data_IF_144932656082
#
_entry.id   IF_144932656082
#
_cell.length_a   1.000
_cell.length_b   1.000
_cell.length_c   1.000
_cell.angle_alpha   90.00
_cell.angle_beta   90.00
_cell.angle_gamma   90.00
#
_symmetry.space_group_name_H-M   'P 1'
#
loop_
_entity.id
_entity.type
_entity.pdbx_description
1 polymer ?
#
# COMPACT_ATOMS: atom_id res chain seq x y z
N UNK A 1 1.38 -27.52 -5.49
CA UNK A 1 1.85 -27.83 -4.24
C UNK A 1 3.15 -27.05 -4.36
N UNK A 2 2.99 -26.28 -2.57
CA UNK A 2 4.25 -25.68 -2.65
C UNK A 2 5.04 -26.42 -2.10
N UNK A 3 6.11 -26.90 -2.50
CA UNK A 3 7.12 -28.03 -2.23
C UNK A 3 8.59 -27.04 -1.22
N UNK A 4 8.20 -27.04 0.17
CA UNK A 4 9.45 -26.44 0.58
C UNK A 4 10.70 -26.88 0.79
N UNK A 5 11.52 -26.09 0.84
CA UNK A 5 13.08 -26.11 1.58
C UNK A 5 13.39 -27.57 2.12
N UNK A 6 12.34 -27.92 2.66
CA UNK A 6 12.25 -28.85 3.63
C UNK A 6 12.64 -29.98 2.68
N UNK A 7 12.53 -30.27 1.69
CA UNK A 7 12.72 -31.35 0.78
C UNK A 7 14.08 -31.79 0.29
N UNK A 8 14.98 -30.79 0.71
CA UNK A 8 16.45 -31.16 0.75
C UNK A 8 17.07 -32.08 1.59
N UNK A 9 15.97 -32.53 2.58
CA UNK A 9 16.24 -33.54 3.73
C UNK A 9 15.21 -35.20 3.55
N UNK A 10 14.93 -35.03 2.48
CA UNK A 10 14.29 -36.35 2.26
C UNK A 10 15.02 -36.49 0.65
N UNK A 11 15.40 -38.11 0.75
CA UNK A 11 15.76 -39.12 -0.17
C UNK A 11 15.28 -38.44 -1.69
N UNK A 12 14.12 -37.93 -1.57
CA UNK A 12 13.52 -38.19 -2.84
C UNK A 12 13.65 -36.16 -3.38
N UNK A 13 14.83 -35.73 -3.62
CA UNK A 13 15.11 -34.61 -4.29
C UNK A 13 14.86 -34.22 -5.10
N UNK A 14 14.02 -34.77 -5.73
CA UNK A 14 13.51 -34.59 -7.59
C UNK A 14 13.02 -34.19 -7.49
N UNK A 15 11.93 -33.16 -6.84
CA UNK A 15 10.40 -31.90 -7.26
C UNK A 15 11.55 -30.91 -6.96
N UNK A 16 11.60 -30.41 -7.96
CA UNK A 16 12.29 -28.46 -7.91
C UNK A 16 10.64 -27.95 -7.50
N UNK A 17 11.11 -26.52 -6.85
CA UNK A 17 10.04 -26.08 -5.96
C UNK A 17 9.19 -25.52 -7.33
N UNK A 18 7.97 -25.27 -7.56
CA UNK A 18 7.41 -24.92 -8.36
C UNK A 18 7.24 -23.42 -8.73
N UNK A 19 6.97 -22.61 -7.24
CA UNK A 19 7.30 -21.64 -6.95
C UNK A 19 8.02 -20.92 -5.80
N UNK A 20 8.82 -19.89 -6.18
CA UNK A 20 9.50 -19.41 -5.06
C UNK A 20 8.55 -17.84 -4.44
N UNK A 21 8.69 -17.88 -3.23
CA UNK A 21 7.94 -16.91 -2.35
C UNK A 21 9.14 -15.75 -1.88
N UNK A 22 9.80 -16.09 -2.42
CA UNK A 22 10.54 -15.06 -2.12
C UNK A 22 10.81 -13.91 -2.99
N UNK A 23 10.33 -12.67 -2.80
CA UNK A 23 9.94 -10.99 -3.70
C UNK A 23 11.53 -10.84 -4.07
N UNK A 24 12.67 -11.24 -3.68
CA UNK A 24 13.73 -10.72 -3.69
C UNK A 24 14.80 -11.27 -4.49
N UNK A 25 14.22 -12.51 -4.37
CA UNK A 25 15.55 -13.71 -4.98
C UNK A 25 15.61 -13.93 -6.39
N UNK A 26 17.15 -13.38 -7.02
CA UNK A 26 16.94 -13.23 -8.36
C UNK A 26 17.74 -14.55 -8.56
N UNK A 27 17.94 -15.14 -7.93
CA UNK A 27 18.52 -16.97 -8.50
C UNK A 27 18.30 -17.80 -8.09
N UNK A 28 16.78 -17.90 -8.50
CA UNK A 28 15.89 -19.23 -8.17
C UNK A 28 15.57 -19.72 -9.46
N UNK A 29 15.93 -20.87 -10.34
CA UNK A 29 15.34 -21.53 -11.49
C UNK A 29 13.86 -21.61 -11.31
N UNK A 30 13.32 -21.02 -10.77
CA UNK A 30 11.43 -21.01 -10.40
C UNK A 30 11.04 -19.79 -10.47
N UNK A 31 10.04 -19.64 -11.18
CA UNK A 31 9.30 -18.47 -11.42
C UNK A 31 9.24 -17.94 -9.45
N UNK A 32 8.61 -16.54 -9.56
CA UNK A 32 8.49 -15.66 -8.35
C UNK A 32 6.39 -15.96 -7.91
N UNK A 33 6.12 -16.63 -7.03
CA UNK A 33 4.27 -16.46 -6.84
C UNK A 33 4.13 -14.97 -7.22
N UNK A 34 5.28 -13.67 -6.47
CA UNK A 34 4.68 -11.94 -6.36
C UNK A 34 4.65 -11.84 -7.59
N UNK A 35 5.61 -11.91 -9.23
CA UNK A 35 5.55 -11.91 -9.98
C UNK A 35 4.12 -12.03 -10.90
N UNK A 36 3.75 -12.99 -10.56
CA UNK A 36 2.61 -13.77 -11.18
C UNK A 36 1.22 -13.29 -10.42
N UNK A 37 1.19 -12.82 -9.38
CA UNK A 37 0.15 -12.03 -8.77
C UNK A 37 0.31 -10.60 -9.15
N UNK A 38 1.17 -9.84 -9.27
CA UNK A 38 1.07 -8.34 -9.52
C UNK A 38 0.88 -8.18 -10.82
N UNK A 39 1.11 -9.09 -12.08
CA UNK A 39 0.99 -9.31 -13.37
C UNK A 39 -0.48 -10.21 -13.78
N UNK A 40 -1.54 -10.52 -12.93
CA UNK A 40 -2.45 -11.06 -12.84
C UNK A 40 -3.49 -9.81 -12.92
N UNK A 41 -4.71 -10.08 -13.39
CA UNK A 41 -5.70 -8.74 -13.54
C UNK A 41 -6.77 -8.58 -12.24
N UNK A 42 -6.90 -9.66 -11.63
CA UNK A 42 -7.24 -9.86 -10.92
C UNK A 42 -6.98 -10.96 -9.87
N UNK A 43 -7.52 -10.98 -8.42
CA UNK A 43 -7.51 -12.50 -7.80
C UNK A 43 -7.94 -13.70 -7.99
N UNK A 44 -9.16 -13.80 -8.83
CA UNK A 44 -9.14 -14.94 -9.34
C UNK A 44 -8.34 -15.39 -11.14
N UNK A 45 -8.34 -14.25 -11.47
CA UNK A 45 -6.88 -14.72 -12.46
C UNK A 45 -5.61 -15.08 -11.99
N UNK A 46 -5.19 -14.73 -10.81
CA UNK A 46 -3.73 -15.17 -10.28
C UNK A 46 -4.01 -16.34 -9.42
N UNK A 47 -4.92 -16.59 -9.32
CA UNK A 47 -5.93 -18.23 -8.73
C UNK A 47 -5.25 -19.26 -9.82
N UNK A 48 -6.20 -18.82 -10.99
CA UNK A 48 -6.18 -19.86 -12.21
C UNK A 48 -4.51 -19.71 -13.05
N UNK A 49 -3.95 -18.50 -12.83
CA UNK A 49 -2.21 -18.85 -12.98
C UNK A 49 -1.80 -19.80 -12.18
N UNK A 50 -2.00 -19.29 -11.07
CA UNK A 50 -1.12 -19.67 -9.85
C UNK A 50 -1.33 -21.79 -9.60
N UNK A 51 -2.18 -21.97 -9.47
CA UNK A 51 -2.79 -22.83 -8.65
C UNK A 51 -3.98 -23.69 -9.72
N UNK A 52 -4.00 -23.44 -10.62
CA UNK A 52 -4.85 -23.96 -11.42
C UNK A 52 -6.87 -24.15 -10.97
N UNK A 53 -6.70 -23.64 -9.41
CA UNK A 53 -8.26 -23.11 -9.06
C UNK A 53 -8.24 -22.43 -8.04
N UNK A 54 -9.30 -21.55 -7.93
CA UNK A 54 -9.44 -20.27 -6.87
C UNK A 54 -9.61 -20.86 -5.26
N UNK A 55 -10.08 -22.09 -5.33
CA UNK A 55 -10.33 -23.41 -3.94
C UNK A 55 -8.93 -23.64 -3.33
N UNK A 56 -7.86 -23.36 -4.47
CA UNK A 56 -6.89 -23.86 -3.87
C UNK A 56 -6.18 -22.85 -3.23
N UNK A 57 -6.05 -21.26 -3.73
CA UNK A 57 -5.65 -20.18 -2.81
C UNK A 57 -6.71 -19.67 -1.65
N UNK A 58 -7.86 -19.90 -1.52
CA UNK A 58 -8.85 -19.81 -0.30
C UNK A 58 -8.51 -20.73 0.22
N UNK A 59 -8.05 -21.55 -0.04
CA UNK A 59 -7.42 -22.74 1.33
C UNK A 59 -6.39 -22.02 1.47
N UNK A 60 -5.40 -21.42 0.94
CA UNK A 60 -4.18 -20.54 1.43
C UNK A 60 -4.13 -19.24 2.15
N UNK A 61 -5.19 -18.68 2.03
CA UNK A 61 -5.82 -17.38 2.64
C UNK A 61 -6.43 -17.89 4.25
N UNK A 62 -6.59 -19.35 4.38
CA UNK A 62 -6.97 -19.46 5.42
C UNK A 62 -5.69 -19.86 6.86
N UNK A 63 -4.06 -19.57 5.93
CA UNK A 63 -3.39 -19.99 6.56
C UNK A 63 -2.32 -18.48 7.20
N UNK A 64 -2.42 -18.47 8.45
CA UNK A 64 -1.71 -16.90 8.43
C UNK A 64 -0.28 -16.49 7.91
N UNK A 65 0.38 -17.72 8.16
CA UNK A 65 1.37 -17.31 7.70
C UNK A 65 1.50 -16.92 5.95
N UNK A 66 0.76 -17.36 5.34
CA UNK A 66 0.78 -17.17 4.08
C UNK A 66 -0.11 -15.66 3.59
N UNK A 67 -1.54 -15.44 4.80
CA UNK A 67 -1.87 -14.09 4.70
C UNK A 67 -0.66 -13.02 5.18
N UNK A 68 -0.57 -13.11 6.09
CA UNK A 68 0.31 -12.21 7.65
C UNK A 68 2.06 -12.07 6.82
N UNK A 69 2.40 -12.89 6.06
CA UNK A 69 3.98 -13.24 6.39
C UNK A 69 4.33 -14.22 7.17
N UNK A 70 5.55 -14.45 7.12
CA UNK A 70 6.58 -15.45 8.24
C UNK A 70 7.68 -14.10 9.08
N UNK A 71 7.24 -13.63 10.05
CA UNK A 71 8.11 -13.30 11.15
C UNK A 71 9.47 -14.11 10.80
N UNK A 72 10.17 -13.03 10.93
CA UNK A 72 11.94 -13.22 10.63
C UNK A 72 11.97 -13.61 9.14
N UNK A 73 11.49 -13.74 8.21
CA UNK A 73 11.28 -13.88 7.23
C UNK A 73 11.45 -12.40 6.15
N UNK A 74 11.93 -11.58 6.18
CA UNK A 74 12.58 -10.47 5.07
C UNK A 74 11.96 -10.40 3.75
N UNK A 75 11.63 -11.61 3.32
CA UNK A 75 11.46 -11.82 1.73
C UNK A 75 10.47 -11.81 1.00
N UNK A 76 9.28 -12.39 2.45
CA UNK A 76 7.46 -12.32 2.19
C UNK A 76 7.23 -12.06 2.76
N UNK A 77 6.47 -10.52 2.49
CA UNK A 77 5.70 -9.76 2.91
C UNK A 77 4.36 -10.22 3.15
N UNK A 78 3.77 -11.58 3.15
CA UNK A 78 2.66 -12.14 2.94
C UNK A 78 1.75 -11.23 1.69
N UNK A 79 0.80 -12.76 1.86
CA UNK A 79 -0.81 -11.83 0.82
C UNK A 79 -1.09 -10.59 1.08
N UNK A 80 -1.82 -10.24 2.01
CA UNK A 80 -2.32 -9.16 2.26
C UNK A 80 -1.44 -8.20 2.15
N UNK A 81 -0.01 -7.86 2.10
CA UNK A 81 0.42 -6.90 1.64
C UNK A 81 0.82 -7.17 0.06
N UNK A 82 0.43 -7.85 -0.57
CA UNK A 82 0.63 -8.44 -1.98
C UNK A 82 -0.72 -7.50 -2.69
N UNK A 83 -2.05 -7.59 -1.96
CA UNK A 83 -2.88 -6.99 -2.01
C UNK A 83 -2.94 -5.67 -1.97
N UNK A 84 -2.12 -5.36 -1.20
CA UNK A 84 -1.93 -3.52 -1.11
C UNK A 84 -1.66 -3.33 -2.12
N UNK A 85 -0.04 -3.86 -2.15
CA UNK A 85 0.54 -3.43 -3.49
C UNK A 85 -0.29 -3.25 -4.93
N UNK A 86 -1.27 -4.29 -5.00
CA UNK A 86 -1.90 -4.36 -5.94
C UNK A 86 -2.65 -3.23 -6.19
N UNK A 87 -3.58 -3.06 -5.32
CA UNK A 87 -4.17 -1.72 -4.67
C UNK A 87 -3.66 -0.30 -5.18
N UNK A 88 -2.47 -0.38 -5.06
CA UNK A 88 -1.49 1.13 -5.33
C UNK A 88 -0.93 1.06 -6.44
N UNK A 89 -1.14 0.17 -7.55
CA UNK A 89 -0.79 -0.09 -8.86
C UNK A 89 -2.13 0.47 -9.41
N UNK A 90 -3.27 -0.57 -9.18
CA UNK A 90 -4.38 -0.08 -9.75
C UNK A 90 -4.75 1.18 -9.49
N UNK A 91 -4.83 2.01 -8.34
CA UNK A 91 -5.02 3.72 -8.47
C UNK A 91 -4.25 4.42 -9.12
N UNK A 92 -2.55 3.77 -9.08
CA UNK A 92 -1.59 4.53 -9.60
C UNK A 92 -2.31 5.08 -11.22
N UNK A 93 -2.59 3.50 -12.27
CA UNK A 93 -2.99 3.07 -13.49
C UNK A 93 -4.34 4.35 -13.67
N UNK A 94 -5.19 3.76 -13.02
CA UNK A 94 -6.30 4.83 -12.61
C UNK A 94 -5.74 6.48 -12.63
N UNK A 95 -5.07 6.48 -11.98
CA UNK A 95 -4.75 8.64 -11.78
C UNK A 95 -3.67 8.87 -12.96
N UNK A 96 -3.13 7.69 -13.66
CA UNK A 96 -2.58 8.22 -15.01
C UNK A 96 -3.63 8.24 -16.10
N UNK A 97 -4.54 7.19 -16.46
CA UNK A 97 -5.56 7.51 -17.25
C UNK A 97 -5.81 8.81 -17.20
N UNK A 98 -6.39 9.16 -15.93
CA UNK A 98 -7.15 10.66 -15.76
C UNK A 98 -6.31 11.49 -15.56
N UNK A 99 -5.14 11.82 -15.64
CA UNK A 99 -3.91 13.02 -15.80
C UNK A 99 -4.22 12.75 -17.54
N UNK A 100 -3.79 11.93 -18.05
CA UNK A 100 -3.71 11.62 -19.55
C UNK A 100 -5.13 11.92 -20.29
N UNK A 101 -6.53 11.98 -20.13
CA UNK A 101 -7.46 12.42 -20.49
C UNK A 101 -8.01 14.22 -19.68
N UNK A 102 -7.43 14.27 -18.69
CA UNK A 102 -7.29 16.06 -18.01
C UNK A 102 -6.34 16.67 -19.18
N UNK A 103 -5.68 16.41 -19.29
CA UNK A 103 -4.60 17.16 -20.26
C UNK A 103 -5.30 17.30 -21.70
N UNK A 104 -6.10 16.40 -22.03
CA UNK A 104 -7.24 16.21 -23.38
C UNK A 104 -7.91 17.53 -23.66
N UNK A 105 -8.13 17.80 -22.23
CA UNK A 105 -9.24 19.02 -22.14
C UNK A 105 -10.68 18.01 -21.27
N UNK A 106 -10.61 17.13 -20.68
CA UNK A 106 -11.51 16.53 -20.04
C UNK A 106 -11.40 17.04 -18.72
N UNK A 107 -12.77 17.72 -18.47
CA UNK A 107 -13.00 18.64 -16.99
C UNK A 107 -13.42 17.75 -16.14
N UNK A 108 -14.05 16.58 -16.24
CA UNK A 108 -14.65 15.52 -15.62
C UNK A 108 -13.36 14.88 -15.04
N UNK A 109 -12.72 14.72 -15.66
CA UNK A 109 -11.41 13.52 -15.20
C UNK A 109 -10.51 14.94 -14.16
N UNK A 110 -10.38 16.06 -14.38
CA UNK A 110 -8.95 16.86 -14.20
C UNK A 110 -10.15 17.22 -12.07
N UNK A 111 -11.74 17.22 -12.68
CA UNK A 111 -12.32 17.27 -11.29
C UNK A 111 -12.65 16.15 -10.34
N UNK A 112 -12.14 14.62 -11.12
CA UNK A 112 -12.00 13.64 -10.22
C UNK A 112 -10.37 13.30 -9.49
N UNK A 113 -9.63 14.06 -10.34
CA UNK A 113 -7.98 13.90 -9.86
C UNK A 113 -8.25 15.23 -8.72
N UNK A 114 -8.88 16.53 -8.56
CA UNK A 114 -8.81 17.10 -7.40
C UNK A 114 -9.67 16.53 -6.61
N UNK A 115 -10.93 15.92 -6.49
CA UNK A 115 -11.90 15.50 -5.36
C UNK A 115 -10.44 14.20 -4.46
N UNK A 116 -9.80 13.44 -5.49
CA UNK A 116 -9.06 12.23 -4.98
C UNK A 116 -7.61 12.67 -3.78
N UNK A 117 -7.53 14.06 -4.39
CA UNK A 117 -6.48 14.64 -3.63
C UNK A 117 -6.83 15.23 -2.49
N UNK A 118 -8.10 15.89 -2.53
CA UNK A 118 -8.80 15.94 -1.16
C UNK A 118 -8.28 15.39 -0.18
N UNK A 119 -8.26 15.93 1.00
CA UNK A 119 -8.09 14.99 2.40
C UNK A 119 -9.61 14.63 2.69
N UNK A 120 -9.52 13.43 2.87
CA UNK A 120 -10.99 12.37 3.41
C UNK A 120 -11.40 13.46 4.83
N UNK A 121 -12.38 14.49 4.19
CA UNK A 121 -13.15 15.14 5.21
C UNK A 121 -13.86 14.06 6.08
N UNK A 122 -13.66 13.60 7.61
CA UNK A 122 -14.86 12.46 8.17
C UNK A 122 -15.45 13.22 8.04
N UNK A 123 -17.03 12.45 7.74
CA UNK A 123 -18.25 13.06 7.77
C UNK A 123 -18.64 12.79 8.56
N UNK A 124 -18.69 13.60 9.61
CA UNK A 124 -18.91 13.33 10.95
C UNK A 124 -19.25 14.90 11.58
N UNK A 125 -20.03 15.25 12.58
CA UNK A 125 -19.55 16.49 13.69
C UNK A 125 -17.90 16.06 14.41
N UNK A 126 -17.24 16.83 14.21
CA UNK A 126 -16.06 16.56 15.05
C UNK A 126 -16.62 16.50 16.66
N UNK A 127 -15.64 15.35 17.30
CA UNK A 127 -15.83 15.44 18.43
C UNK A 127 -15.72 16.36 19.14
N UNK A 128 -16.18 16.71 20.19
CA UNK A 128 -15.84 17.85 21.32
C UNK A 128 -14.72 18.22 21.84
N UNK A 129 -13.88 16.78 21.90
CA UNK A 129 -12.30 16.80 22.07
C UNK A 129 -11.55 17.08 20.69
N UNK A 130 -11.97 16.68 19.96
CA UNK A 130 -11.10 17.27 18.66
C UNK A 130 -11.37 19.16 17.85
N UNK A 131 -12.35 19.29 18.61
CA UNK A 131 -12.68 21.00 18.33
C UNK A 131 -11.72 21.84 19.45
N UNK A 132 -12.43 21.26 20.87
CA UNK A 132 -11.05 21.96 22.09
C UNK A 132 -9.65 21.89 21.75
N UNK A 133 -9.32 20.77 21.35
CA UNK A 133 -7.54 20.02 20.63
C UNK A 133 -7.20 21.39 19.81
N UNK A 134 -8.20 21.46 18.64
CA UNK A 134 -8.25 22.83 17.52
C UNK A 134 -8.21 24.19 17.55
N UNK A 135 -8.89 24.40 18.39
CA UNK A 135 -8.93 25.50 19.35
C UNK A 135 -7.89 26.00 19.91
N UNK A 136 -7.26 24.84 20.92
CA UNK A 136 -5.80 25.15 22.16
C UNK A 136 -4.49 25.29 20.68
N UNK A 137 -4.88 24.94 19.68
CA UNK A 137 -3.88 25.02 18.94
C UNK A 137 -3.89 26.15 18.22
N UNK A 138 -5.22 26.81 17.62
CA UNK A 138 -5.11 28.01 17.34
C UNK A 138 -4.93 28.68 18.35
N UNK A 139 -5.09 29.05 19.46
CA UNK A 139 -4.65 30.08 20.50
C UNK A 139 -2.98 30.05 20.41
N UNK A 140 -2.11 28.64 20.73
CA UNK A 140 -0.98 28.85 20.44
C UNK A 140 -0.51 29.49 19.59
N UNK A 141 -0.93 29.24 18.21
CA UNK A 141 -0.39 30.11 16.91
C UNK A 141 -0.52 31.27 17.24
N UNK A 142 -1.68 31.68 17.46
CA UNK A 142 -2.04 33.42 17.74
C UNK A 142 -1.24 34.02 18.78
N UNK A 143 -0.56 33.41 20.18
CA UNK A 143 0.44 34.28 20.66
C UNK A 143 1.36 33.80 20.32
N UNK A 144 1.89 32.80 19.51
CA UNK A 144 3.59 32.82 19.06
C UNK A 144 3.77 33.87 17.79
N UNK A 145 2.71 34.11 17.31
CA UNK A 145 2.79 34.90 16.04
C UNK A 145 2.67 36.54 16.99
N UNK A 146 1.85 36.91 17.70
CA UNK A 146 1.98 37.97 18.90
C UNK A 146 3.11 38.23 19.49
N UNK A 147 4.03 37.34 19.79
CA UNK A 147 4.64 37.14 20.65
C UNK A 147 6.52 37.82 19.58
N UNK A 148 6.37 37.05 18.63
CA UNK A 148 7.10 37.30 17.41
C UNK A 148 6.74 39.16 16.84
N UNK A 149 5.85 39.00 16.41
CA UNK A 149 5.47 40.87 16.06
C UNK A 149 5.97 41.67 17.50
N UNK A 150 6.04 41.38 18.90
CA UNK A 150 6.26 42.38 19.98
C UNK A 150 8.16 41.92 19.39
N UNK A 151 8.49 41.11 19.40
CA UNK A 151 10.28 40.97 19.00
C UNK A 151 10.51 41.81 17.62
N UNK A 152 9.87 41.35 16.72
CA UNK A 152 9.98 42.49 15.89
C UNK A 152 10.16 43.92 16.07
N UNK A 153 9.13 44.59 16.69
CA UNK A 153 8.89 45.79 17.07
C UNK A 153 10.28 46.19 18.21
N UNK A 154 10.14 45.95 18.97
CA UNK A 154 11.72 46.27 19.69
C UNK A 154 12.95 46.21 18.62
N UNK A 155 12.49 45.62 17.71
CA UNK A 155 14.47 45.76 17.07
C UNK A 155 13.58 46.96 15.79
N UNK A 156 12.62 47.37 15.83
CA UNK A 156 12.69 48.90 14.83
C UNK A 156 13.47 49.65 15.84
N UNK A 157 12.63 49.47 17.06
CA UNK A 157 13.67 50.82 17.95
C UNK A 157 14.67 51.12 18.22
N UNK A 158 15.83 50.05 18.17
CA UNK A 158 17.49 49.79 18.11
C UNK A 158 17.82 50.86 17.20
N UNK A 159 17.18 51.06 16.05
CA UNK A 159 18.37 51.73 15.18
C UNK A 159 18.31 53.47 15.08
#
# INVERSE_FOLDING_TARGET
>A
MFVERIAKRHKNAGTQPVYCLSERQEKQDCPKLYDIFINSADEYDFAIKAFGSKGQLDKLKQVKWFTEGWQGCMTFRGYDAWLDDMRERDLSTAKKVLLDRAADGDVSAAKKLVDMNKPTHVRGRPKKEDITREAARQAEEKTDIADDAKRLNIIKFRG
#
